data_IF_586031075835
#
_entry.id   IF_586031075835
#
_cell.length_a   1.000
_cell.length_b   1.000
_cell.length_c   1.000
_cell.angle_alpha   90.00
_cell.angle_beta   90.00
_cell.angle_gamma   90.00
#
_symmetry.space_group_name_H-M   'P 1'
#
loop_
_entity.id
_entity.type
_entity.pdbx_description
1 polymer ?
#
# COMPACT_ATOMS: atom_id res chain seq x y z
N UNK A 1 6.38 -24.98 -10.19
CA UNK A 1 5.45 -23.76 -11.44
C UNK A 1 4.83 -24.97 -12.41
N UNK A 2 3.38 -24.99 -11.97
CA UNK A 2 2.43 -25.38 -13.32
C UNK A 2 1.84 -24.28 -14.04
N UNK A 3 1.90 -24.57 -15.23
CA UNK A 3 1.08 -23.84 -16.47
C UNK A 3 -0.07 -24.50 -16.65
N UNK A 4 -1.25 -24.15 -16.71
CA UNK A 4 -2.12 -24.53 -17.06
C UNK A 4 -2.31 -23.63 -18.95
N UNK A 5 -2.42 -24.81 -19.90
CA UNK A 5 -2.30 -23.86 -21.20
C UNK A 5 -3.65 -24.50 -21.89
N UNK A 6 -4.75 -23.36 -22.43
CA UNK A 6 -5.71 -23.70 -23.13
C UNK A 6 -5.48 -23.15 -24.41
N UNK A 7 -5.57 -23.68 -25.88
CA UNK A 7 -6.14 -23.19 -26.85
C UNK A 7 -5.20 -22.43 -27.85
N UNK A 8 -4.37 -21.55 -27.87
CA UNK A 8 -3.45 -21.05 -28.35
C UNK A 8 -2.41 -20.55 -27.49
N UNK A 9 -0.94 -21.73 -27.62
CA UNK A 9 0.22 -20.87 -27.43
C UNK A 9 0.81 -20.16 -26.46
N UNK A 10 -0.15 -19.49 -25.41
CA UNK A 10 0.51 -18.77 -24.71
C UNK A 10 0.24 -19.02 -23.25
N UNK A 11 1.28 -19.07 -21.95
CA UNK A 11 1.18 -19.19 -20.96
C UNK A 11 -0.25 -18.29 -19.84
N UNK A 12 -1.20 -18.91 -19.78
CA UNK A 12 -2.13 -18.16 -18.99
C UNK A 12 -1.62 -17.88 -17.62
N UNK A 13 -1.06 -16.66 -17.35
CA UNK A 13 0.09 -16.29 -16.18
C UNK A 13 -1.03 -16.36 -14.97
N UNK A 14 -1.04 -16.86 -14.00
CA UNK A 14 -1.90 -16.71 -12.74
C UNK A 14 -1.87 -15.48 -12.28
N UNK A 15 -2.79 -14.70 -11.35
CA UNK A 15 -2.74 -13.64 -10.74
C UNK A 15 -1.68 -13.11 -10.35
N UNK A 16 -1.30 -13.94 -10.03
CA UNK A 16 0.47 -13.52 -9.07
C UNK A 16 1.25 -13.29 -10.07
N UNK A 17 1.50 -14.29 -11.04
CA UNK A 17 2.51 -13.34 -12.12
C UNK A 17 2.37 -12.15 -12.26
N UNK A 18 0.85 -11.92 -12.88
CA UNK A 18 0.61 -10.91 -13.74
C UNK A 18 1.16 -9.43 -12.65
N UNK A 19 0.74 -9.72 -11.70
CA UNK A 19 0.98 -9.00 -10.42
C UNK A 19 2.75 -8.17 -10.10
N UNK A 20 3.23 -9.34 -10.57
CA UNK A 20 5.17 -9.57 -10.50
C UNK A 20 5.87 -9.23 -11.55
N UNK A 21 5.01 -9.31 -12.54
CA UNK A 21 4.81 -8.01 -14.12
C UNK A 21 5.05 -7.40 -13.77
N UNK A 22 3.47 -6.44 -13.77
CA UNK A 22 3.72 -5.18 -13.30
C UNK A 22 4.14 -4.38 -12.40
N UNK A 23 4.93 -5.05 -11.84
CA UNK A 23 5.54 -4.67 -10.37
C UNK A 23 6.97 -4.84 -10.83
N UNK A 24 7.46 -5.13 -11.92
CA UNK A 24 8.83 -5.68 -12.34
C UNK A 24 8.90 -4.70 -13.71
N UNK A 25 8.03 -4.62 -13.93
CA UNK A 25 7.97 -3.00 -15.16
C UNK A 25 8.13 -1.81 -14.45
N UNK A 26 7.91 -1.51 -13.48
CA UNK A 26 8.12 -0.01 -12.95
C UNK A 26 9.32 0.35 -12.87
N UNK A 27 10.70 -1.03 -12.66
CA UNK A 27 11.87 -1.01 -12.92
C UNK A 27 12.32 -1.06 -14.39
N UNK A 28 11.37 -1.07 -15.09
CA UNK A 28 12.32 -1.79 -16.13
C UNK A 28 13.16 -3.24 -16.01
N UNK A 29 12.77 -4.26 -15.44
CA UNK A 29 13.62 -5.49 -15.32
C UNK A 29 12.39 -6.55 -15.54
N UNK A 30 12.90 -7.49 -15.55
CA UNK A 30 12.37 -9.27 -15.51
C UNK A 30 11.72 -9.50 -13.84
N UNK A 31 11.87 -9.43 -13.19
CA UNK A 31 11.82 -8.98 -11.73
C UNK A 31 12.12 -8.55 -10.68
N UNK A 32 11.27 -8.19 -9.90
CA UNK A 32 11.26 -6.80 -8.74
C UNK A 32 12.47 -6.99 -8.31
N UNK A 33 13.37 -6.28 -8.29
CA UNK A 33 14.13 -5.82 -7.29
C UNK A 33 14.19 -6.08 -5.73
N UNK A 34 15.24 -6.38 -4.81
CA UNK A 34 15.13 -6.10 -3.62
C UNK A 34 14.83 -4.48 -3.07
N UNK A 35 14.58 -4.73 -2.04
CA UNK A 35 13.65 -2.97 -1.59
C UNK A 35 15.42 -2.28 -1.07
N UNK A 36 15.39 -1.23 -1.59
CA UNK A 36 16.42 -0.46 -1.73
C UNK A 36 16.29 0.87 -1.50
N UNK A 37 17.05 2.39 -1.16
CA UNK A 37 16.66 3.53 -1.12
C UNK A 37 16.50 4.09 -2.85
N UNK A 38 17.34 3.17 -3.67
CA UNK A 38 17.20 4.05 -5.01
C UNK A 38 16.22 3.34 -6.05
N UNK A 39 15.82 2.05 -5.32
CA UNK A 39 14.29 1.27 -5.77
C UNK A 39 13.08 1.72 -5.54
N UNK A 40 13.53 2.40 -4.14
CA UNK A 40 11.96 3.38 -3.80
C UNK A 40 11.80 4.50 -4.27
N UNK A 41 13.21 5.02 -4.64
CA UNK A 41 12.82 6.54 -5.42
C UNK A 41 12.52 5.78 -6.67
N UNK A 42 12.18 5.34 -7.32
CA UNK A 42 11.85 4.85 -8.62
C UNK A 42 10.74 4.32 -8.31
N UNK A 43 9.71 3.45 -7.68
CA UNK A 43 8.61 3.29 -7.19
C UNK A 43 7.95 4.61 -7.05
N UNK A 44 8.20 5.67 -5.76
CA UNK A 44 7.61 6.59 -5.50
C UNK A 44 7.66 7.58 -6.60
N UNK A 45 8.54 7.99 -7.92
CA UNK A 45 8.40 8.20 -8.85
C UNK A 45 7.35 7.78 -9.64
N UNK A 46 7.31 6.45 -9.94
CA UNK A 46 6.20 6.26 -10.46
C UNK A 46 4.61 6.14 -9.76
N UNK A 47 4.44 5.94 -8.59
CA UNK A 47 3.40 6.43 -7.96
C UNK A 47 2.76 7.58 -8.06
N UNK A 48 3.96 8.70 -8.05
CA UNK A 48 3.88 10.63 -7.95
C UNK A 48 3.28 10.46 -9.39
N UNK A 49 3.43 9.99 -10.61
CA UNK A 49 2.97 10.19 -11.63
C UNK A 49 1.70 9.60 -12.30
N UNK A 50 1.41 8.54 -11.46
CA UNK A 50 0.34 7.23 -12.06
C UNK A 50 -0.68 6.95 -11.27
N UNK A 51 -0.82 7.41 -10.20
CA UNK A 51 -1.82 7.88 -9.05
C UNK A 51 -2.96 8.77 -9.44
N UNK A 52 -4.22 8.51 -9.51
CA UNK A 52 -5.44 9.97 -10.19
C UNK A 52 -5.35 10.36 -8.47
N UNK A 53 -6.22 11.38 -8.79
CA UNK A 53 -6.60 12.01 -7.52
C UNK A 53 -8.41 12.21 -8.11
N UNK A 54 -9.42 12.24 -6.82
CA UNK A 54 -8.80 11.71 -5.67
C UNK A 54 -8.66 10.80 -5.50
N UNK A 55 -7.91 9.97 -4.57
CA UNK A 55 -7.67 8.34 -4.17
C UNK A 55 -7.98 8.07 -2.93
N UNK A 56 -8.69 7.73 -2.43
CA UNK A 56 -9.34 7.14 -1.21
C UNK A 56 -8.58 6.00 -0.37
N UNK A 57 -7.90 5.79 0.42
CA UNK A 57 -7.42 5.16 1.15
C UNK A 57 -7.76 4.45 2.29
N UNK A 58 -8.02 3.32 3.06
CA UNK A 58 -8.41 2.67 4.05
C UNK A 58 -7.02 1.71 4.85
N UNK A 59 -6.89 1.58 6.33
CA UNK A 59 -5.77 0.81 6.74
C UNK A 59 -5.88 -0.85 6.01
N UNK A 60 -5.04 -1.17 5.48
CA UNK A 60 -4.60 -2.60 4.99
C UNK A 60 -5.19 -3.91 6.26
N UNK A 61 -4.54 -3.50 7.08
CA UNK A 61 -4.58 -4.23 8.42
C UNK A 61 -4.59 -2.99 9.66
N UNK A 62 -4.64 -4.00 10.75
CA UNK A 62 -4.89 -2.92 12.25
C UNK A 62 -3.07 -2.27 12.47
N UNK A 63 -2.86 -0.82 12.53
CA UNK A 63 -2.26 -0.33 12.98
C UNK A 63 -1.21 -0.49 14.29
N UNK A 64 -0.21 -0.99 14.11
CA UNK A 64 0.86 -1.20 15.45
C UNK A 64 0.14 -0.81 16.85
N UNK A 65 0.01 0.51 16.79
CA UNK A 65 -0.70 0.64 17.64
C UNK A 65 -2.06 0.00 18.38
N UNK A 66 -2.78 -0.59 17.62
CA UNK A 66 -4.27 -0.71 17.72
C UNK A 66 -3.56 -2.36 17.90
N UNK A 67 -2.91 -2.88 17.84
CA UNK A 67 -2.85 -4.55 17.97
C UNK A 67 -2.93 -4.76 19.84
N UNK A 68 -2.00 -4.06 20.16
CA UNK A 68 -2.96 -4.38 21.97
C UNK A 68 -3.95 -4.82 22.55
N UNK A 69 -4.99 -3.40 21.78
CA UNK A 69 -6.01 -3.61 21.87
C UNK A 69 -7.15 -4.84 21.06
N UNK A 70 -6.74 -4.73 19.86
CA UNK A 70 -7.46 -6.09 19.23
C UNK A 70 -7.03 -7.13 19.59
N UNK A 71 -5.99 -7.82 19.74
CA UNK A 71 -5.48 -8.77 20.01
C UNK A 71 -4.76 -9.27 21.16
N UNK A 72 -4.62 -7.94 22.11
CA UNK A 72 -3.59 -7.80 23.20
C UNK A 72 -4.65 -7.71 24.34
N UNK A 73 -4.36 -7.64 25.88
CA UNK A 73 -5.19 -7.01 27.05
C UNK A 73 -6.38 -5.82 26.96
N UNK A 74 -6.04 -4.98 25.99
CA UNK A 74 -6.26 -3.51 26.14
C UNK A 74 -7.57 -3.61 26.08
N UNK A 75 -8.31 -2.45 26.43
CA UNK A 75 -9.62 -2.55 26.44
C UNK A 75 -9.97 -1.35 25.27
N UNK A 76 -11.37 -1.99 24.93
CA UNK A 76 -11.87 -1.34 23.75
C UNK A 76 -12.79 0.14 24.03
N UNK A 77 -12.63 0.26 25.30
CA UNK A 77 -12.67 1.59 25.35
C UNK A 77 -11.94 2.57 25.16
N UNK A 78 -10.93 2.21 26.08
CA UNK A 78 -9.58 2.79 25.84
C UNK A 78 -9.37 2.68 24.26
N UNK A 79 -9.04 2.45 23.43
CA UNK A 79 -9.34 2.18 21.99
C UNK A 79 -9.85 2.67 21.27
N UNK A 80 -11.31 2.90 21.69
CA UNK A 80 -12.24 4.50 21.31
C UNK A 80 -11.80 5.53 21.30
N UNK A 81 -10.97 5.72 22.55
CA UNK A 81 -10.82 7.02 23.03
C UNK A 81 -9.67 7.49 22.00
N UNK A 82 -8.57 6.60 21.94
CA UNK A 82 -7.28 6.72 21.10
C UNK A 82 -7.61 6.84 19.98
N UNK A 83 -8.40 6.33 19.53
CA UNK A 83 -9.22 6.60 17.84
C UNK A 83 -9.63 8.05 17.08
N UNK A 84 -9.99 8.61 18.66
CA UNK A 84 -10.46 10.20 17.97
C UNK A 84 -9.22 11.01 17.96
N UNK A 85 -7.66 10.78 18.07
CA UNK A 85 -6.97 11.48 18.32
C UNK A 85 -5.61 11.09 17.50
N UNK A 86 -5.82 9.55 17.16
CA UNK A 86 -4.85 8.40 16.00
C UNK A 86 -5.50 8.37 15.11
N UNK A 87 -4.41 7.86 13.84
CA UNK A 87 -4.83 7.08 13.35
C UNK A 87 -4.99 5.46 13.43
N UNK A 88 -6.25 5.43 12.55
CA UNK A 88 -6.96 3.55 12.79
C UNK A 88 -7.21 3.55 11.39
N UNK A 89 -7.06 2.02 11.35
CA UNK A 89 -7.02 1.38 9.68
C UNK A 89 -8.52 0.86 9.77
N UNK A 90 -9.82 1.45 10.16
CA UNK A 90 -11.06 1.40 10.15
C UNK A 90 -11.10 2.76 9.37
N UNK A 91 -10.40 3.89 9.81
CA UNK A 91 -10.75 5.28 9.17
C UNK A 91 -10.59 5.00 7.50
N UNK A 92 -11.24 6.25 6.88
CA UNK A 92 -11.34 6.56 5.63
C UNK A 92 -10.30 7.86 5.18
N UNK A 93 -9.12 7.86 4.42
CA UNK A 93 -8.51 8.58 4.14
C UNK A 93 -8.51 9.35 2.60
N UNK A 94 -8.26 10.30 2.96
CA UNK A 94 -7.86 11.06 1.29
C UNK A 94 -6.14 11.33 1.02
N UNK A 95 -5.81 10.69 -0.33
CA UNK A 95 -4.47 10.83 -0.22
C UNK A 95 -4.43 12.43 -0.67
N UNK A 96 -3.26 12.73 -0.18
CA UNK A 96 -2.79 14.02 0.00
C UNK A 96 -1.50 14.37 -1.06
N UNK A 97 -0.65 13.36 -0.59
CA UNK A 97 0.75 13.50 -1.52
C UNK A 97 1.89 12.12 -0.80
N UNK A 98 2.72 11.86 -1.58
CA UNK A 98 3.68 11.08 -0.77
C UNK A 98 4.88 12.00 -0.70
N UNK A 99 5.36 11.05 0.89
CA UNK A 99 6.66 12.22 1.41
C UNK A 99 7.89 11.66 0.13
N UNK A 100 9.02 12.71 -0.12
CA UNK A 100 9.80 13.00 -0.74
C UNK A 100 10.91 12.01 -0.81
N UNK A 101 11.06 11.62 1.02
CA UNK A 101 12.61 10.92 0.91
C UNK A 101 12.16 9.49 1.74
N UNK A 102 12.28 8.62 0.80
CA UNK A 102 11.75 7.00 1.31
C UNK A 102 12.58 6.57 2.06
N UNK A 103 11.99 6.16 3.32
CA UNK A 103 13.16 5.67 4.34
C UNK A 103 13.51 3.90 3.72
N UNK A 104 14.90 3.60 4.30
CA UNK A 104 14.53 2.21 3.41
C UNK A 104 14.20 0.93 4.86
N UNK A 105 14.42 1.54 5.64
CA UNK A 105 13.33 0.19 6.92
C UNK A 105 11.66 0.42 7.24
N UNK A 106 10.98 1.99 6.28
CA UNK A 106 9.66 1.97 6.51
C UNK A 106 8.97 2.37 5.55
N UNK A 107 9.94 2.28 3.94
CA UNK A 107 9.21 2.17 3.08
C UNK A 107 8.96 3.71 2.38
N UNK A 108 7.67 3.86 1.40
CA UNK A 108 7.73 5.30 0.86
C UNK A 108 6.15 5.56 2.14
N UNK A 109 6.25 6.71 2.39
CA UNK A 109 5.10 7.10 3.38
C UNK A 109 4.28 8.25 2.40
N UNK A 110 2.80 8.11 3.21
CA UNK A 110 1.88 9.03 2.50
C UNK A 110 1.65 10.22 3.26
N UNK A 111 0.86 10.82 2.82
CA UNK A 111 0.36 12.18 3.60
C UNK A 111 -1.02 12.31 3.52
N UNK A 112 -1.96 12.17 4.21
CA UNK A 112 -3.51 11.52 4.41
C UNK A 112 -4.17 12.20 5.17
N UNK A 113 -5.41 12.50 4.13
CA UNK A 113 -6.45 13.47 5.25
C UNK A 113 -7.36 12.25 5.84
N UNK A 114 -7.64 12.52 6.94
CA UNK A 114 -8.87 11.72 7.77
C UNK A 114 -10.33 12.36 6.93
N UNK A 115 -11.31 11.22 6.43
CA UNK A 115 -12.30 12.32 5.96
C UNK A 115 -13.19 12.78 7.12
N UNK A 116 -13.33 12.11 8.15
CA UNK A 116 -14.35 12.66 9.34
C UNK A 116 -13.73 13.81 10.18
N UNK A 117 -13.05 13.79 10.43
CA UNK A 117 -12.64 14.97 11.19
C UNK A 117 -11.02 15.94 10.80
N UNK A 118 -10.69 16.01 9.12
CA UNK A 118 -9.88 16.49 8.55
C UNK A 118 -8.50 16.43 8.91
N UNK A 119 -8.19 15.59 10.02
CA UNK A 119 -6.94 15.76 10.20
C UNK A 119 -6.06 14.93 9.67
N UNK A 120 -4.86 15.66 9.44
CA UNK A 120 -3.80 14.97 8.60
C UNK A 120 -2.32 14.55 9.07
N UNK A 121 -2.64 13.11 8.28
CA UNK A 121 -1.07 12.16 9.17
C UNK A 121 0.08 11.89 7.93
N UNK A 122 1.01 11.52 8.09
CA UNK A 122 1.60 11.00 7.88
C UNK A 122 1.96 9.52 8.19
N UNK A 123 1.25 8.13 7.25
CA UNK A 123 1.30 6.45 7.05
C UNK A 123 2.18 6.49 6.29
N UNK A 124 2.93 5.14 6.78
CA UNK A 124 3.38 4.22 5.42
C UNK A 124 2.33 3.50 4.83
N UNK A 125 2.69 3.44 3.39
CA UNK A 125 1.85 3.58 2.27
C UNK A 125 1.12 1.71 2.17
N UNK A 126 2.43 0.91 2.62
CA UNK A 126 1.99 -0.70 2.94
C UNK A 126 1.16 -0.73 3.83
N UNK A 127 0.77 0.00 4.84
CA UNK A 127 -0.59 -0.19 5.80
C UNK A 127 -1.55 0.67 5.20
N UNK A 128 -1.65 0.73 4.11
CA UNK A 128 -2.84 1.39 3.28
C UNK A 128 -3.25 0.84 2.00
N UNK A 129 -4.43 1.05 2.16
CA UNK A 129 -4.89 0.27 0.74
C UNK A 129 -6.18 1.22 0.04
N UNK A 130 -6.50 0.64 -1.24
CA UNK A 130 -6.67 1.82 -2.26
C UNK A 130 -8.73 1.01 -1.59
N UNK A 131 -10.05 2.62 -1.49
CA UNK A 131 -11.35 2.00 -1.53
C UNK A 131 -11.81 2.54 -2.29
N UNK A 132 -12.83 2.76 -3.37
CA UNK A 132 -12.53 1.08 -3.81
C UNK A 132 -12.17 0.46 -4.47
N UNK A 133 -11.94 -0.99 -4.44
CA UNK A 133 -11.39 -1.87 -5.37
C UNK A 133 -11.06 -1.63 -6.65
N UNK A 134 -12.08 -1.31 -7.33
CA UNK A 134 -12.25 -1.25 -8.97
C UNK A 134 -11.57 0.48 -9.67
N UNK A 135 -10.93 1.44 -8.64
CA UNK A 135 -10.45 2.11 -9.12
C UNK A 135 -9.04 1.84 -9.65
N UNK A 136 -8.35 2.81 -10.79
CA UNK A 136 -7.24 2.27 -11.08
C UNK A 136 -6.03 2.61 -10.13
N UNK A 137 -6.44 3.30 -9.60
CA UNK A 137 -5.40 3.59 -7.79
C UNK A 137 -4.92 2.23 -7.62
N UNK A 138 -5.99 0.94 -7.05
CA UNK A 138 -6.17 0.19 -6.59
C UNK A 138 -4.99 -0.60 -6.61
N UNK A 139 -4.41 -1.23 -8.19
CA UNK A 139 -3.42 -2.01 -8.86
C UNK A 139 -1.81 -1.38 -8.31
N UNK A 140 -1.60 0.07 -8.40
CA UNK A 140 -0.60 1.06 -7.86
C UNK A 140 -0.38 0.77 -6.51
N UNK A 141 -1.29 0.89 -5.79
CA UNK A 141 -0.99 1.00 -4.49
C UNK A 141 -0.52 -0.33 -4.08
N UNK A 142 -1.44 -1.34 -4.41
CA UNK A 142 -1.24 -2.89 -3.80
C UNK A 142 0.06 -3.22 -4.38
N UNK A 143 0.14 -3.11 -5.83
CA UNK A 143 1.44 -3.53 -5.89
C UNK A 143 2.94 -2.70 -5.97
N UNK A 144 2.89 -1.62 -4.95
CA UNK A 144 4.01 -0.99 -3.71
C UNK A 144 3.84 -2.12 -2.54
N UNK A 145 2.62 -2.23 -2.11
CA UNK A 145 2.34 -3.16 -0.44
C UNK A 145 3.14 -4.28 -1.23
N UNK A 146 2.48 -5.50 -1.75
CA UNK A 146 3.22 -6.57 -2.34
C UNK A 146 5.19 -6.47 -2.47
N UNK A 147 5.39 -5.38 -3.06
CA UNK A 147 6.62 -5.74 -3.78
C UNK A 147 7.53 -5.19 -2.27
N UNK A 148 7.32 -4.54 -1.37
CA UNK A 148 7.47 -3.92 -0.50
C UNK A 148 7.91 -4.88 0.78
N UNK A 149 6.85 -5.57 1.09
CA UNK A 149 6.18 -6.57 2.07
C UNK A 149 7.41 -7.67 1.48
N UNK A 150 7.48 -8.43 0.11
CA UNK A 150 8.04 -9.63 -0.10
C UNK A 150 9.73 -9.23 -0.59
N UNK A 151 10.00 -8.55 -0.79
CA UNK A 151 11.48 -8.07 -1.09
C UNK A 151 12.17 -7.10 -0.42
N UNK A 152 11.72 -6.52 0.91
CA UNK A 152 12.53 -6.28 2.15
C UNK A 152 13.45 -7.00 2.82
#
# INVERSE_FOLDING_TARGET
>A
MLLILTGKGEPVLNAVDRQLRRIAQVFGKEEPPEVKEKSLKIFLKHLKQNVEFPCMLTGSEDFEWEEFYIIGPGSKKEHERLRKTQASYLDTFELIDFVLDPYEDEGIHAQVRRLSDKKIFILPLDYLKVKPRKSKNFSLIDDYGVWFVNYR
#
